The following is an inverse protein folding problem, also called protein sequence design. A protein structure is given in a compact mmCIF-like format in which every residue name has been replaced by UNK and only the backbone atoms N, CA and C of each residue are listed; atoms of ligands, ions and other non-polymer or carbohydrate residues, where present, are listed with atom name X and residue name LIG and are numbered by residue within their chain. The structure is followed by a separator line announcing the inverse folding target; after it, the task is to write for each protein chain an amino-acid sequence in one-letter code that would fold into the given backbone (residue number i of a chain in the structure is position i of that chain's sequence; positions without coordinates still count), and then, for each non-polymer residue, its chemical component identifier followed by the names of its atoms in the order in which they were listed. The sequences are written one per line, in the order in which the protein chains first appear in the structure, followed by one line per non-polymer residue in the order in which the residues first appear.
data_IF_982588858994
#
_entry.id   IF_982588858994
#
_cell.length_a   1.000
_cell.length_b   1.000
_cell.length_c   1.000
_cell.angle_alpha   90.00
_cell.angle_beta   90.00
_cell.angle_gamma   90.00
#
_symmetry.space_group_name_H-M   'P 1'
#
loop_
_entity.id
_entity.type
_entity.pdbx_description
1 polymer ?
#
# COMPACT_ATOMS: atom_id res chain seq x y z
N UNK A 1 1.57 7.33 -12.00
CA UNK A 1 3.50 7.61 -10.76
C UNK A 1 4.38 6.28 -11.28
N UNK A 2 5.19 6.43 -11.24
CA UNK A 2 6.16 5.79 -11.85
C UNK A 2 7.25 4.71 -10.63
N UNK A 3 6.98 3.43 -10.44
CA UNK A 3 8.05 2.79 -9.58
C UNK A 3 8.80 3.23 -8.91
N UNK A 4 9.82 4.30 -8.90
CA UNK A 4 10.52 4.61 -8.17
C UNK A 4 10.26 5.55 -7.24
N UNK A 5 8.84 6.35 -7.60
CA UNK A 5 8.55 7.41 -6.82
C UNK A 5 7.73 6.58 -5.91
N UNK A 6 7.35 5.76 -6.09
CA UNK A 6 6.27 4.63 -5.07
C UNK A 6 7.58 4.03 -4.34
N UNK A 7 8.76 3.95 -4.42
CA UNK A 7 9.65 3.09 -3.61
C UNK A 7 10.19 4.71 -2.83
N UNK A 8 10.56 5.58 -3.04
CA UNK A 8 10.96 6.77 -2.47
C UNK A 8 9.61 6.82 -1.51
N UNK A 9 8.38 7.23 -2.27
CA UNK A 9 7.37 7.77 -0.92
C UNK A 9 7.96 6.43 0.21
N UNK A 10 7.69 5.69 0.42
CA UNK A 10 7.33 4.86 1.27
C UNK A 10 8.51 4.37 2.15
N UNK A 11 9.50 4.52 1.56
CA UNK A 11 10.89 4.81 2.37
C UNK A 11 11.31 5.88 3.05
N UNK A 12 10.96 6.94 2.30
CA UNK A 12 10.92 7.88 3.77
C UNK A 12 9.77 8.11 4.93
N UNK A 13 9.12 7.13 4.39
CA UNK A 13 7.86 6.89 5.61
C UNK A 13 8.38 6.09 6.42
N UNK A 14 9.85 5.39 6.51
CA UNK A 14 10.02 4.25 7.01
C UNK A 14 10.00 2.58 7.23
N UNK A 15 9.17 2.56 5.94
CA UNK A 15 8.97 1.18 5.32
C UNK A 15 10.25 1.09 4.42
N UNK A 16 11.25 -0.32 4.35
CA UNK A 16 12.31 -1.15 4.11
C UNK A 16 11.52 -2.14 2.64
N UNK A 17 11.91 -1.55 1.50
CA UNK A 17 11.80 -2.30 0.48
C UNK A 17 12.16 -3.81 0.84
N UNK A 18 11.62 -4.81 0.92
CA UNK A 18 11.50 -6.27 1.14
C UNK A 18 11.36 -7.22 -0.31
N UNK A 19 10.76 -6.99 -1.19
CA UNK A 19 10.33 -7.87 -2.12
C UNK A 19 10.14 -6.97 -3.68
N UNK A 20 10.67 -7.65 -4.62
CA UNK A 20 10.60 -6.86 -6.09
C UNK A 20 10.19 -8.17 -6.55
N UNK A 21 8.72 -8.39 -7.86
CA UNK A 21 8.12 -9.69 -8.40
C UNK A 21 8.27 -9.04 -9.65
N UNK A 22 8.37 -8.12 -10.07
CA UNK A 22 8.41 -6.88 -11.41
C UNK A 22 7.52 -5.93 -11.24
N UNK A 23 6.31 -6.85 -11.80
CA UNK A 23 4.77 -5.74 -11.73
C UNK A 23 4.37 -5.50 -9.71
N UNK A 24 5.31 -6.47 -9.32
CA UNK A 24 4.79 -6.33 -7.66
C UNK A 24 5.76 -6.17 -6.81
N UNK A 25 5.89 -5.39 -5.46
CA UNK A 25 6.59 -4.80 -5.04
C UNK A 25 5.98 -5.21 -3.70
N UNK A 26 6.99 -5.54 -2.44
CA UNK A 26 6.66 -5.60 -1.05
C UNK A 26 7.41 -4.64 -0.30
N UNK A 27 7.16 -4.01 0.57
CA UNK A 27 7.50 -3.32 2.14
C UNK A 27 7.01 -3.52 3.44
N UNK A 28 7.65 -3.32 3.81
CA UNK A 28 7.61 -3.69 5.69
C UNK A 28 8.39 -2.64 6.56
N UNK A 29 7.60 -2.30 7.72
CA UNK A 29 7.95 -1.26 8.36
C UNK A 29 8.03 -1.81 10.05
N UNK A 30 8.82 -2.34 10.61
CA UNK A 30 8.87 -2.82 11.93
C UNK A 30 8.63 -2.04 13.17
N UNK A 31 8.85 -0.51 12.47
CA UNK A 31 7.90 0.67 13.24
C UNK A 31 6.64 1.06 13.67
N UNK A 32 5.59 0.70 12.40
CA UNK A 32 4.52 0.72 12.46
C UNK A 32 3.76 -1.02 12.08
N UNK A 33 4.72 -1.60 12.41
CA UNK A 33 4.15 -3.23 12.64
C UNK A 33 3.32 -3.02 11.61
N UNK A 34 3.60 -2.27 10.15
CA UNK A 34 2.85 -2.88 8.90
C UNK A 34 3.66 -3.40 7.43
N UNK A 35 2.62 -4.05 6.62
CA UNK A 35 3.22 -4.51 5.31
C UNK A 35 2.50 -3.87 4.19
N UNK A 36 3.21 -3.53 3.50
CA UNK A 36 2.82 -2.96 2.78
C UNK A 36 2.99 -3.86 0.90
N UNK A 37 2.39 -4.62 0.21
CA UNK A 37 2.07 -4.76 -1.20
C UNK A 37 1.35 -3.76 -2.49
N UNK A 38 2.46 -3.29 -3.05
CA UNK A 38 2.10 -2.80 -4.41
C UNK A 38 2.02 -3.66 -5.51
N UNK A 39 1.04 -3.65 -6.31
CA UNK A 39 0.38 -4.31 -7.71
C UNK A 39 0.31 -3.43 -8.59
N UNK A 40 0.60 -3.95 -9.89
CA UNK A 40 -0.49 -3.27 -11.16
C UNK A 40 -1.39 -4.75 -11.94
N UNK A 41 -2.36 -4.29 -11.08
CA UNK A 41 -4.34 -5.05 -11.29
C UNK A 41 -4.77 -4.71 -12.92
N UNK A 42 -4.92 -5.22 -13.76
CA UNK A 42 -5.48 -4.56 -14.95
C UNK A 42 -5.25 -3.21 -15.03
N UNK A 43 -4.03 -2.92 -14.97
CA UNK A 43 -4.09 -1.53 -15.86
C UNK A 43 -4.31 -0.42 -14.20
N UNK A 44 -4.83 -0.76 -13.17
CA UNK A 44 -4.79 0.07 -11.99
C UNK A 44 -4.05 -0.26 -11.11
N UNK A 45 -3.34 0.76 -10.72
CA UNK A 45 -2.12 0.93 -9.48
C UNK A 45 -2.92 0.32 -8.21
N UNK A 46 -2.40 -0.76 -7.40
CA UNK A 46 -3.01 -1.44 -6.20
C UNK A 46 -2.22 -1.17 -4.83
N UNK A 47 -2.30 -0.62 -3.62
CA UNK A 47 -1.83 -0.54 -2.74
C UNK A 47 -2.37 -1.64 -1.85
N UNK A 48 -2.24 -2.75 -1.05
CA UNK A 48 -2.82 -3.62 -0.11
C UNK A 48 -1.93 -2.95 1.23
N UNK A 49 -2.53 -3.22 2.21
CA UNK A 49 -1.54 -2.86 4.08
C UNK A 49 -2.33 -3.51 4.53
N UNK A 50 -1.85 -3.92 5.69
CA UNK A 50 -2.04 -5.20 6.67
C UNK A 50 -0.99 -4.54 7.80
N UNK A 51 -1.63 -4.46 9.29
CA UNK A 51 -1.05 -4.00 10.10
C UNK A 51 -0.81 -5.48 10.92
N UNK A 52 0.11 -6.25 11.19
CA UNK A 52 0.53 -7.67 12.01
C UNK A 52 -0.45 -8.84 11.66
N UNK A 53 -0.65 -8.77 10.68
CA UNK A 53 -1.73 -9.55 9.86
C UNK A 53 -2.79 -9.75 9.36
N UNK A 54 -3.40 -8.62 10.23
CA UNK A 54 -5.07 -7.82 10.77
C UNK A 54 -5.29 -6.66 9.92
N UNK A 55 -6.01 -6.94 9.10
CA UNK A 55 -6.78 -5.59 8.70
C UNK A 55 -7.73 -4.76 10.14
N UNK A 56 -6.57 -3.55 10.02
CA UNK A 56 -7.33 -2.21 10.92
C UNK A 56 -7.85 -1.35 9.89
N UNK A 57 -8.98 -1.56 8.87
CA UNK A 57 -9.25 -0.75 7.86
C UNK A 57 -9.30 0.78 8.07
N UNK A 58 -9.90 1.43 9.45
CA UNK A 58 -9.33 2.74 9.97
C UNK A 58 -7.99 3.61 9.61
N UNK A 59 -7.06 2.48 10.51
CA UNK A 59 -5.67 2.35 10.65
C UNK A 59 -5.13 2.52 9.38
N UNK A 60 -5.45 1.99 8.62
CA UNK A 60 -4.96 1.64 7.05
C UNK A 60 -5.05 2.68 6.26
N UNK A 61 -6.69 2.82 6.29
CA UNK A 61 -6.99 4.36 5.97
C UNK A 61 -6.26 5.79 6.40
N UNK A 62 -6.06 5.91 7.45
CA UNK A 62 -5.05 7.38 7.60
C UNK A 62 -4.15 7.49 7.12
N UNK A 63 -3.66 6.02 7.62
CA UNK A 63 -1.67 5.69 6.96
C UNK A 63 -1.30 6.16 5.76
N UNK A 64 -2.38 5.16 4.89
CA UNK A 64 -1.94 5.24 3.54
C UNK A 64 -2.34 6.50 2.93
N UNK A 65 -3.88 7.53 3.29
CA UNK A 65 -3.72 8.54 2.96
C UNK A 65 -2.72 9.52 3.17
N UNK A 66 -2.00 9.60 4.52
CA UNK A 66 -0.83 10.31 4.51
C UNK A 66 0.35 10.25 3.08
N UNK A 67 0.88 8.83 2.88
CA UNK A 67 1.65 8.86 1.95
C UNK A 67 1.34 9.06 0.72
N UNK A 68 0.25 8.72 0.31
CA UNK A 68 -0.88 8.93 -0.67
C UNK A 68 -2.54 9.36 -0.68
N UNK A 69 -1.94 11.02 -0.81
CA UNK A 69 -3.77 11.63 -0.06
C UNK A 69 -4.51 10.88 -1.23
N UNK A 70 -4.35 11.32 -2.72
CA UNK A 70 -5.38 10.53 -3.70
C UNK A 70 -6.05 9.39 -3.84
N UNK A 71 -5.06 8.14 -2.73
CA UNK A 71 -5.37 6.57 -2.72
C UNK A 71 -6.84 6.80 -2.49
N UNK A 72 -7.82 5.48 -2.97
CA UNK A 72 -9.27 5.40 -2.89
C UNK A 72 -9.02 4.44 -2.04
N UNK A 73 -9.75 4.12 -0.93
CA UNK A 73 -10.24 2.81 -1.32
C UNK A 73 -11.09 2.00 -1.30
N UNK A 74 -10.75 0.52 -1.71
CA UNK A 74 -11.31 -0.01 -2.19
C UNK A 74 -12.09 -1.34 -1.21
N UNK A 75 -13.19 -1.16 -1.18
CA UNK A 75 -13.97 -2.13 -0.16
C UNK A 75 -14.06 -3.62 -0.87
N UNK A 76 -13.68 -4.42 -0.55
CA UNK A 76 -13.97 -6.18 -0.77
C UNK A 76 -14.68 -6.41 0.20
N UNK A 77 -15.98 -7.24 -0.05
CA UNK A 77 -17.23 -8.17 1.08
C UNK A 77 -16.46 -9.04 1.53
N UNK A 78 -14.99 -9.00 1.67
CA UNK A 78 -14.63 -10.24 2.70
C UNK A 78 -14.03 -9.65 3.77
N UNK A 79 -13.68 -10.31 5.09
CA UNK A 79 -12.63 -10.31 6.05
C UNK A 79 -11.08 -10.84 5.85
N UNK A 80 -10.03 -9.38 4.84
CA UNK A 80 -9.38 -9.68 4.54
C UNK A 80 -8.34 -9.49 5.55
N UNK A 81 -6.96 -9.99 5.24
CA UNK A 81 -6.27 -9.42 6.39
C UNK A 81 -5.31 -8.57 5.89
N UNK A 82 -5.98 -7.47 4.68
CA UNK A 82 -5.17 -6.47 4.22
C UNK A 82 -6.72 -5.33 4.30
N UNK A 83 -6.47 -4.27 3.66
CA UNK A 83 -6.86 -2.84 3.33
C UNK A 83 -6.37 -2.63 2.06
N UNK A 84 -7.67 -2.73 0.91
CA UNK A 84 -6.77 -2.31 -0.11
C UNK A 84 -7.11 -0.92 -0.99
N UNK A 85 -6.26 -0.46 -1.54
CA UNK A 85 -6.35 0.61 -2.39
C UNK A 85 -6.04 1.06 -3.57
N UNK A 86 -6.78 2.19 -4.28
CA UNK A 86 -6.42 1.87 -5.63
C UNK A 86 -5.17 3.75 -5.20
N UNK A 87 -4.31 3.78 -6.58
CA UNK A 87 -3.83 5.08 -6.17
C UNK A 87 -4.34 5.02 -7.65
N UNK A 88 -5.28 6.09 -8.13
CA UNK A 88 -5.35 6.44 -9.31
C UNK A 88 -4.13 7.30 -10.00
N UNK A 89 -3.41 7.45 -11.31
CA UNK A 89 -3.02 8.47 -12.13
C UNK A 89 -2.93 9.41 -11.61
N UNK A 90 -2.69 10.54 -10.87
CA UNK A 90 -2.42 11.78 -10.36
C UNK A 90 -2.50 12.65 -11.84
N UNK A 91 -3.56 12.96 -12.09
CA UNK A 91 -3.04 13.71 -13.57
C UNK A 91 -1.54 14.77 -13.99
#
# INVERSE_FOLDING_TARGET
MEKKEIIEKLEKHGFEFNLDWGPTLGFKSDKDKASIMYSKHSGADILSISFNGQANEKKARAFVKQIFPTAKYIHQGVVLSASYFSIEPLN
#
